data_IF_648518908412
#
_entry.id   IF_648518908412
#
_cell.length_a   1.000
_cell.length_b   1.000
_cell.length_c   1.000
_cell.angle_alpha   90.00
_cell.angle_beta   90.00
_cell.angle_gamma   90.00
#
_symmetry.space_group_name_H-M   'P 1'
#
loop_
_entity.id
_entity.type
_entity.pdbx_description
1 polymer ?
#
# COMPACT_ATOMS: atom_id res chain seq x y z
N UNK A 1 -5.87 42.34 6.92
CA UNK A 1 -5.84 40.77 6.23
C UNK A 1 -4.95 40.01 7.09
N UNK A 2 -5.73 39.29 7.63
CA UNK A 2 -4.99 38.13 8.51
C UNK A 2 -4.26 37.16 7.84
N UNK A 3 -3.20 36.71 7.88
CA UNK A 3 -1.94 36.23 7.63
C UNK A 3 -2.83 34.90 7.28
N UNK A 4 -2.40 34.56 6.30
CA UNK A 4 -3.03 33.08 5.72
C UNK A 4 -1.67 32.04 6.44
N UNK A 5 -2.50 30.78 7.03
CA UNK A 5 -1.80 30.05 8.15
C UNK A 5 -0.50 28.94 6.67
N UNK A 6 0.58 29.31 7.13
CA UNK A 6 1.82 28.47 6.74
C UNK A 6 2.21 27.20 7.42
N UNK A 7 1.85 25.91 6.92
CA UNK A 7 2.73 24.94 7.15
C UNK A 7 3.50 24.43 7.21
N UNK A 8 4.78 24.22 8.47
CA UNK A 8 6.35 24.50 8.04
C UNK A 8 6.66 23.39 7.36
N UNK A 9 5.79 22.33 7.57
CA UNK A 9 5.96 20.69 7.09
C UNK A 9 5.12 20.35 6.12
N UNK A 10 5.07 21.27 5.27
CA UNK A 10 4.16 21.23 3.77
C UNK A 10 5.02 20.17 2.96
N UNK A 11 6.22 20.47 2.47
CA UNK A 11 6.74 19.50 1.64
C UNK A 11 7.29 18.11 2.45
N UNK A 12 7.22 17.86 3.40
CA UNK A 12 7.59 17.14 4.19
C UNK A 12 6.23 15.85 3.56
N UNK A 13 4.80 16.60 4.37
CA UNK A 13 3.33 16.05 4.10
C UNK A 13 3.35 15.96 2.28
N UNK A 14 4.25 16.30 1.14
CA UNK A 14 4.36 15.99 -0.12
C UNK A 14 4.48 15.19 -0.43
N UNK A 15 6.34 14.93 0.34
CA UNK A 15 6.67 13.89 0.29
C UNK A 15 6.25 12.54 0.36
N UNK A 16 5.48 12.59 1.76
CA UNK A 16 4.97 10.87 2.38
C UNK A 16 4.13 10.72 1.91
N UNK A 17 3.31 11.85 1.36
CA UNK A 17 1.96 10.94 -0.01
C UNK A 17 2.28 10.70 -0.61
N UNK A 18 3.55 11.29 -1.52
CA UNK A 18 4.32 10.51 -2.69
C UNK A 18 4.71 8.87 -2.17
N UNK A 19 5.35 8.70 -1.54
CA UNK A 19 5.80 7.80 -0.15
C UNK A 19 4.39 6.96 -0.40
N UNK A 20 3.12 6.98 0.18
CA UNK A 20 2.45 6.16 0.26
C UNK A 20 1.88 6.09 -0.72
N UNK A 21 1.59 6.41 -1.95
CA UNK A 21 1.12 6.48 -3.01
C UNK A 21 1.80 5.03 -3.78
N UNK A 22 3.74 5.43 -4.29
CA UNK A 22 4.56 4.36 -4.22
C UNK A 22 4.65 3.09 -3.20
N UNK A 23 4.06 3.10 -2.12
CA UNK A 23 3.65 1.73 -1.35
C UNK A 23 2.51 0.91 -1.94
N UNK A 24 1.93 1.78 -2.30
CA UNK A 24 0.11 1.40 -2.94
C UNK A 24 0.42 0.29 -3.97
N UNK A 25 1.14 1.57 -5.16
CA UNK A 25 1.55 0.46 -6.39
C UNK A 25 2.39 -0.45 -6.14
N UNK A 26 3.61 -0.47 -5.15
CA UNK A 26 4.31 -1.75 -4.62
C UNK A 26 3.27 -2.77 -4.29
N UNK A 27 2.46 -2.89 -3.43
CA UNK A 27 1.71 -3.49 -2.77
C UNK A 27 0.52 -4.37 -4.03
N UNK A 28 0.06 -3.13 -4.72
CA UNK A 28 -0.67 -3.85 -5.93
C UNK A 28 0.28 -4.75 -6.93
N UNK A 29 1.24 -4.73 -7.49
CA UNK A 29 2.33 -5.37 -8.22
C UNK A 29 2.65 -6.51 -7.50
N UNK A 30 2.73 -6.26 -6.30
CA UNK A 30 2.84 -7.88 -4.82
C UNK A 30 2.02 -9.05 -5.13
N UNK A 31 0.73 -8.19 -5.08
CA UNK A 31 -0.79 -9.13 -5.41
C UNK A 31 -1.00 -9.33 -6.83
N UNK A 32 -0.53 -9.13 -7.53
CA UNK A 32 -0.49 -9.19 -9.08
C UNK A 32 0.52 -10.47 -9.35
N UNK A 33 1.60 -10.06 -8.90
CA UNK A 33 2.70 -11.84 -9.27
C UNK A 33 2.31 -12.70 -8.12
N UNK A 34 1.70 -12.32 -7.09
CA UNK A 34 1.55 -13.45 -6.08
C UNK A 34 0.70 -14.07 -6.83
N UNK A 35 -0.80 -13.88 -7.53
CA UNK A 35 -1.61 -14.06 -7.98
C UNK A 35 -1.54 -14.99 -8.77
N UNK A 36 -0.25 -14.88 -10.11
CA UNK A 36 0.23 -15.07 -11.49
C UNK A 36 0.73 -16.39 -11.03
N UNK A 37 1.82 -16.10 -9.64
CA UNK A 37 2.33 -17.60 -8.94
C UNK A 37 1.42 -18.36 -8.89
N UNK A 38 0.17 -18.56 -7.60
CA UNK A 38 -0.63 -18.81 -7.50
C UNK A 38 -1.24 -19.65 -8.84
N UNK A 39 -1.53 -19.20 -9.78
CA UNK A 39 -2.17 -19.44 -11.10
C UNK A 39 -1.12 -20.46 -11.68
N UNK A 40 -0.24 -20.36 -11.94
CA UNK A 40 1.03 -20.87 -12.58
C UNK A 40 1.10 -22.06 -11.64
N UNK A 41 0.89 -22.42 -10.49
CA UNK A 41 1.44 -23.59 -9.89
C UNK A 41 -0.03 -24.22 -9.60
N UNK A 42 -1.56 -23.76 -9.73
CA UNK A 42 -2.17 -24.97 -10.01
C UNK A 42 -2.40 -25.63 -11.65
N UNK A 43 -1.89 -24.96 -12.28
CA UNK A 43 -2.02 -25.14 -13.94
C UNK A 43 -0.79 -26.36 -13.85
N UNK A 44 0.59 -26.51 -13.13
CA UNK A 44 1.00 -27.50 -12.91
C UNK A 44 0.97 -28.43 -12.10
N UNK A 45 -0.09 -28.12 -11.38
CA UNK A 45 -1.23 -29.05 -10.62
C UNK A 45 -1.98 -29.84 -11.55
N UNK A 46 -2.79 -29.46 -12.13
CA UNK A 46 -3.62 -30.02 -13.03
C UNK A 46 -3.00 -30.64 -13.95
N UNK A 47 -1.92 -30.21 -14.85
CA UNK A 47 -0.79 -30.85 -15.71
C UNK A 47 -0.85 -32.27 -14.90
N UNK A 48 -0.24 -32.57 -13.98
CA UNK A 48 0.41 -33.95 -13.11
C UNK A 48 -0.85 -34.78 -13.38
N UNK A 49 -1.77 -34.10 -12.62
CA UNK A 49 -3.12 -34.51 -12.06
C UNK A 49 -3.42 -35.49 -13.33
N UNK A 50 -3.65 -34.57 -14.67
CA UNK A 50 -3.85 -35.11 -15.93
C UNK A 50 -2.97 -36.34 -16.29
N UNK A 51 -1.91 -35.88 -16.21
CA UNK A 51 -0.80 -36.88 -16.29
C UNK A 51 -1.21 -38.10 -15.89
N UNK A 52 -1.04 -38.39 -14.57
CA UNK A 52 -1.59 -39.11 -13.86
C UNK A 52 -2.79 -40.32 -13.82
N UNK A 53 -4.21 -39.08 -14.37
CA UNK A 53 -5.08 -39.57 -14.81
C UNK A 53 -5.06 -40.86 -16.14
N UNK A 54 -4.70 -39.82 -16.94
CA UNK A 54 -4.24 -40.66 -18.47
C UNK A 54 -3.75 -42.26 -17.40
N UNK A 55 -2.77 -42.38 -17.43
CA UNK A 55 -2.56 -43.83 -16.48
C UNK A 55 -1.40 -44.35 -17.42
N UNK A 56 -1.02 -45.37 -17.31
CA UNK A 56 -0.27 -46.73 -18.15
C UNK A 56 -1.32 -47.02 -18.95
N UNK A 57 -0.88 -46.92 -20.04
CA UNK A 57 -1.86 -48.01 -21.04
C UNK A 57 -1.21 -48.90 -21.43
N UNK A 58 -1.93 -50.07 -21.68
CA UNK A 58 -1.27 -51.29 -21.51
C UNK A 58 -0.03 -51.64 -22.77
N UNK A 59 -0.73 -51.15 -24.04
CA UNK A 59 0.17 -50.63 -24.97
C UNK A 59 1.39 -49.95 -25.32
N UNK A 60 1.66 -49.46 -24.39
CA UNK A 60 2.76 -48.75 -24.41
C UNK A 60 4.22 -49.39 -24.41
N UNK A 61 5.09 -49.18 -25.26
CA UNK A 61 6.44 -49.81 -25.37
C UNK A 61 7.59 -49.00 -24.37
N UNK A 62 8.61 -49.72 -23.97
CA UNK A 62 9.66 -48.84 -22.91
C UNK A 62 9.79 -47.56 -23.09
N UNK A 63 10.15 -47.06 -24.32
CA UNK A 63 10.41 -45.59 -24.33
C UNK A 63 9.44 -44.47 -24.14
N UNK A 64 8.15 -45.01 -24.55
CA UNK A 64 6.77 -44.42 -24.17
C UNK A 64 6.85 -44.57 -22.45
N UNK A 65 7.01 -45.32 -21.89
CA UNK A 65 6.74 -45.56 -20.56
C UNK A 65 8.40 -44.71 -19.70
N UNK A 66 9.06 -44.92 -20.58
CA UNK A 66 10.47 -43.81 -19.54
C UNK A 66 9.89 -42.38 -19.88
N UNK A 67 9.61 -42.02 -21.20
CA UNK A 67 9.34 -40.75 -21.32
C UNK A 67 8.20 -40.24 -20.65
N UNK A 68 6.84 -40.96 -20.49
CA UNK A 68 5.77 -40.90 -19.22
C UNK A 68 6.61 -40.76 -17.97
N UNK A 69 7.69 -41.44 -17.55
CA UNK A 69 7.84 -41.12 -16.10
C UNK A 69 8.81 -39.92 -15.96
N UNK A 70 9.33 -39.61 -17.32
CA UNK A 70 10.35 -38.12 -17.09
C UNK A 70 9.90 -37.26 -16.95
N UNK A 71 8.59 -36.99 -17.85
CA UNK A 71 7.56 -35.95 -17.96
C UNK A 71 7.11 -35.92 -16.77
N UNK A 72 6.50 -36.84 -15.83
CA UNK A 72 6.30 -37.02 -14.18
C UNK A 72 7.06 -35.98 -13.53
N UNK A 73 8.18 -36.55 -13.63
CA UNK A 73 9.46 -36.43 -12.90
C UNK A 73 9.90 -34.92 -13.29
N UNK A 74 9.84 -34.04 -13.82
CA UNK A 74 9.91 -32.75 -15.10
C UNK A 74 8.57 -31.80 -14.22
N UNK A 75 7.25 -32.68 -13.92
CA UNK A 75 6.47 -31.29 -13.55
C UNK A 75 6.55 -31.49 -12.16
N UNK A 76 6.65 -32.68 -11.26
CA UNK A 76 7.17 -32.40 -9.91
C UNK A 76 8.06 -31.77 -9.89
N UNK A 77 9.34 -31.76 -10.16
CA UNK A 77 10.26 -30.52 -10.32
C UNK A 77 9.62 -29.43 -10.43
N UNK A 78 8.76 -29.35 -11.59
CA UNK A 78 8.61 -27.80 -11.86
C UNK A 78 7.67 -27.02 -10.21
N UNK A 79 6.45 -28.03 -9.57
CA UNK A 79 6.01 -28.14 -8.90
C UNK A 79 6.88 -27.47 -7.48
N UNK A 80 7.86 -28.21 -7.06
CA UNK A 80 9.32 -27.77 -5.84
C UNK A 80 9.11 -26.52 -6.58
N UNK A 81 9.93 -25.73 -7.54
CA UNK A 81 10.27 -24.63 -7.40
C UNK A 81 8.98 -23.41 -7.99
N UNK A 82 7.99 -23.58 -8.15
CA UNK A 82 6.65 -23.06 -8.04
C UNK A 82 6.34 -23.06 -6.83
N UNK A 83 6.53 -23.40 -5.98
CA UNK A 83 6.18 -23.26 -4.62
C UNK A 83 7.30 -23.37 -3.11
N UNK A 84 8.47 -22.96 -4.14
CA UNK A 84 9.33 -21.90 -3.53
C UNK A 84 9.41 -20.74 -3.92
N UNK A 85 8.98 -20.35 -5.35
CA UNK A 85 9.04 -19.15 -5.74
C UNK A 85 7.59 -18.72 -5.26
N UNK A 86 6.54 -18.93 -4.90
CA UNK A 86 5.02 -18.45 -4.65
C UNK A 86 5.34 -18.45 -2.94
N UNK A 87 6.88 -18.77 -2.37
CA UNK A 87 6.63 -18.74 -0.82
C UNK A 87 7.44 -17.29 -0.73
N UNK A 88 8.48 -17.26 -1.69
CA UNK A 88 9.22 -15.75 -2.16
C UNK A 88 8.15 -14.93 -2.10
N UNK A 89 7.34 -14.44 -3.12
CA UNK A 89 6.52 -14.01 -3.64
C UNK A 89 5.16 -13.37 -2.86
N UNK A 90 4.82 -15.17 -1.34
CA UNK A 90 4.36 -14.53 -0.29
C UNK A 90 5.01 -13.49 0.42
N UNK A 91 6.66 -13.74 0.52
CA UNK A 91 6.74 -12.92 1.74
C UNK A 91 7.05 -11.45 1.06
N UNK A 92 7.48 -11.43 -0.43
CA UNK A 92 6.74 -10.23 -0.55
C UNK A 92 6.08 -9.21 -0.45
N UNK A 93 5.12 -9.89 -0.58
CA UNK A 93 3.44 -9.41 -0.38
C UNK A 93 3.00 -9.03 1.15
N UNK A 94 3.71 -10.02 2.12
CA UNK A 94 3.72 -8.95 3.59
C UNK A 94 4.56 -7.85 3.15
N UNK A 95 5.87 -7.97 3.58
CA UNK A 95 6.83 -6.85 2.88
C UNK A 95 5.64 -5.57 2.79
N UNK A 96 5.82 -5.54 1.79
CA UNK A 96 4.55 -4.48 0.70
C UNK A 96 3.44 -4.20 1.41
N UNK A 97 2.71 -4.93 2.17
CA UNK A 97 1.42 -4.94 2.89
C UNK A 97 1.90 -3.77 4.51
N UNK A 98 3.24 -4.16 5.01
CA UNK A 98 3.88 -3.54 6.04
C UNK A 98 4.46 -2.03 5.69
N UNK A 99 4.51 -1.88 4.94
CA UNK A 99 5.47 -0.98 4.02
C UNK A 99 4.10 -0.02 3.69
N UNK A 100 3.32 -0.43 3.27
CA UNK A 100 2.16 0.70 2.72
C UNK A 100 1.34 1.08 4.14
N UNK A 101 1.26 0.07 5.31
CA UNK A 101 0.36 0.60 6.27
C UNK A 101 1.29 1.58 7.20
N UNK A 102 2.70 1.40 7.18
CA UNK A 102 3.32 2.20 7.58
C UNK A 102 3.81 3.43 7.20
N UNK A 103 3.72 3.50 5.89
CA UNK A 103 3.77 5.04 5.34
C UNK A 103 2.22 5.77 5.36
N UNK A 104 1.31 5.06 5.26
CA UNK A 104 -0.43 5.54 5.33
C UNK A 104 -0.10 6.18 6.83
N UNK A 105 0.35 5.11 8.15
CA UNK A 105 0.46 5.56 9.34
C UNK A 105 1.61 7.26 9.52
N UNK A 106 2.44 7.23 8.87
CA UNK A 106 3.29 8.29 8.54
C UNK A 106 2.45 9.71 7.99
N UNK A 107 2.11 9.35 7.07
CA UNK A 107 1.47 10.60 6.24
C UNK A 107 0.09 10.75 7.34
N UNK A 108 -0.67 10.05 7.93
CA UNK A 108 -1.56 10.51 8.85
C UNK A 108 -1.22 11.31 10.11
N UNK A 109 -0.12 11.14 10.48
CA UNK A 109 0.05 11.51 11.95
C UNK A 109 0.66 13.10 11.35
N UNK A 110 1.25 13.43 10.46
CA UNK A 110 1.43 14.81 9.64
C UNK A 110 0.34 15.59 9.42
N UNK A 111 -0.92 14.75 9.06
CA UNK A 111 -1.65 15.75 8.60
C UNK A 111 -2.76 15.93 9.74
N UNK A 112 -2.93 15.14 10.88
CA UNK A 112 -3.53 15.38 11.70
C UNK A 112 -2.04 16.29 13.00
N UNK A 113 -0.98 16.52 12.62
CA UNK A 113 -0.13 17.55 13.64
C UNK A 113 -0.58 18.48 12.39
N UNK A 114 -0.72 18.68 10.91
CA UNK A 114 -1.31 19.55 10.37
C UNK A 114 -2.32 20.75 10.51
N UNK A 115 -3.47 19.72 10.87
CA UNK A 115 -4.85 20.46 11.74
C UNK A 115 -5.02 20.63 12.16
N UNK A 116 -4.56 20.33 13.78
CA UNK A 116 -3.35 20.79 14.93
C UNK A 116 -3.06 22.58 15.05
N UNK A 117 -2.41 22.59 13.70
CA UNK A 117 -1.52 23.89 13.76
C UNK A 117 -2.16 24.74 13.78
N UNK A 118 -3.38 24.54 12.55
CA UNK A 118 -4.04 25.11 11.90
C UNK A 118 -5.52 25.40 12.81
N UNK A 119 -6.21 24.30 13.63
CA UNK A 119 -6.59 24.93 14.98
C UNK A 119 -6.48 26.00 15.61
N UNK A 120 -4.79 25.92 15.90
CA UNK A 120 -4.97 26.48 17.10
C UNK A 120 -4.49 28.35 16.54
N UNK A 121 -4.12 28.33 15.01
CA UNK A 121 -3.74 29.72 14.38
C UNK A 121 -5.34 30.45 14.13
N UNK A 122 -5.99 29.41 13.97
CA UNK A 122 -7.38 29.89 14.02
C UNK A 122 -8.17 30.44 14.94
N UNK A 123 -7.49 29.76 16.10
CA UNK A 123 -8.30 30.35 17.58
C UNK A 123 -7.40 31.40 17.83
N UNK A 124 -6.22 31.65 17.48
CA UNK A 124 -5.36 32.75 18.18
C UNK A 124 -5.87 34.18 16.84
N UNK A 125 -6.11 33.90 15.52
CA UNK A 125 -6.55 34.90 15.23
C UNK A 125 -8.16 35.44 15.26
N UNK A 126 -8.91 34.34 15.51
CA UNK A 126 -10.33 34.93 16.43
C UNK A 126 -10.15 35.82 17.96
N UNK A 127 -9.17 35.22 18.32
CA UNK A 127 -9.20 36.47 19.88
C UNK A 127 -8.46 37.34 19.32
N UNK A 128 -7.61 37.43 18.61
CA UNK A 128 -6.81 38.85 18.61
C UNK A 128 -7.79 39.95 17.64
N UNK A 129 -8.83 38.84 16.67
CA UNK A 129 -9.87 40.06 15.92
C UNK A 129 -10.57 40.66 17.16
N UNK A 130 -10.86 39.51 18.03
CA UNK A 130 -12.27 40.01 18.87
C UNK A 130 -11.58 41.43 19.88
N UNK A 131 -10.50 40.85 19.99
CA UNK A 131 -9.23 42.36 21.37
C UNK A 131 -9.47 43.07 20.32
N UNK A 132 -9.32 43.32 19.53
CA UNK A 132 -9.02 44.40 18.21
C UNK A 132 -10.46 44.82 18.13
N UNK A 133 -11.71 44.60 18.08
CA UNK A 133 -12.74 45.00 18.09
C UNK A 133 -13.14 45.24 19.45
N UNK A 134 -13.33 44.62 20.31
CA UNK A 134 -13.14 45.77 21.70
C UNK A 134 -12.47 46.71 22.09
N UNK A 135 -10.86 46.76 21.54
CA UNK A 135 -10.37 48.12 22.04
C UNK A 135 -11.01 49.27 21.08
N UNK A 136 -11.52 48.89 20.01
CA UNK A 136 -12.44 49.54 19.08
C UNK A 136 -13.45 50.07 19.67
N UNK A 137 -14.04 49.67 20.16
CA UNK A 137 -15.44 49.73 20.92
C UNK A 137 -15.14 50.59 21.80
N UNK A 138 -13.95 50.27 22.71
CA UNK A 138 -14.33 51.40 24.13
C UNK A 138 -13.39 52.77 23.77
N UNK A 139 -12.64 52.99 22.36
CA UNK A 139 -12.16 54.10 21.48
C UNK A 139 -13.50 54.85 21.46
N UNK A 140 -14.26 54.47 20.93
CA UNK A 140 -15.46 54.90 20.40
C UNK A 140 -16.49 55.47 21.60
N UNK A 141 -16.42 55.11 22.16
CA UNK A 141 -17.01 55.17 23.30
C UNK A 141 -16.73 56.18 24.46
N UNK A 142 -15.59 56.30 24.47
CA UNK A 142 -15.18 57.39 25.28
C UNK A 142 -14.91 58.24 24.51
N UNK A 143 -15.15 58.64 23.23
CA UNK A 143 -15.18 60.32 22.78
C UNK A 143 -16.34 60.96 23.46
N UNK A 144 -16.80 61.34 24.06
CA UNK A 144 -17.92 62.17 23.86
C UNK A 144 -18.00 63.19 23.36
N UNK A 145 -19.74 63.41 22.28
CA UNK A 145 -19.97 64.24 21.28
C UNK A 145 -20.23 65.52 22.03
N UNK A 146 -18.57 66.58 21.62
CA UNK A 146 -18.77 67.59 21.66
C UNK A 146 -19.82 68.53 20.95
#
# INVERSE_FOLDING_TARGET
>A
MAKPFVFRLEKVLEYRIQLEEQAKLALARALAEHARGEQAMRELELRLEEHLRQGYAGDMNTNDLWLWRQYRQALEQDLVSARAELARLALKLQKARQDAVSRSKDRKLLEKLKEQQAGKHHEEQALREHKEADEMAALRHERPAF
#
